data_IF_553988548847
#
_entry.id   IF_553988548847
#
_cell.length_a   1.000
_cell.length_b   1.000
_cell.length_c   1.000
_cell.angle_alpha   90.00
_cell.angle_beta   90.00
_cell.angle_gamma   90.00
#
_symmetry.space_group_name_H-M   'P 1'
#
loop_
_entity.id
_entity.type
_entity.pdbx_description
1 polymer ?
#
# COMPACT_ATOMS: atom_id res chain seq x y z
N UNK A 1 -3.97 -20.56 -3.13
CA UNK A 1 -2.73 -21.41 -3.54
C UNK A 1 -1.25 -20.55 -3.39
N UNK A 2 -0.33 -21.19 -2.55
CA UNK A 2 0.78 -20.86 -2.61
C UNK A 2 2.17 -20.31 -3.75
N UNK A 3 1.98 -19.28 -3.45
CA UNK A 3 2.74 -18.60 -4.77
C UNK A 3 4.20 -18.76 -4.77
N UNK A 4 4.31 -19.87 -5.42
CA UNK A 4 6.05 -19.49 -5.94
C UNK A 4 7.32 -18.51 -6.05
N UNK A 5 8.35 -18.28 -5.48
CA UNK A 5 9.13 -17.35 -5.62
C UNK A 5 9.24 -16.47 -7.12
N UNK A 6 9.59 -17.69 -7.80
CA UNK A 6 9.80 -17.33 -9.52
C UNK A 6 8.68 -16.92 -10.22
N UNK A 7 7.33 -17.76 -9.64
CA UNK A 7 6.25 -16.95 -10.50
C UNK A 7 5.50 -15.30 -9.97
N UNK A 8 6.09 -15.16 -8.96
CA UNK A 8 5.84 -13.48 -8.38
C UNK A 8 6.66 -12.87 -9.19
N UNK A 9 8.28 -13.36 -9.13
CA UNK A 9 9.38 -12.61 -9.60
C UNK A 9 8.81 -12.28 -11.00
N UNK A 10 8.50 -12.91 -11.82
CA UNK A 10 8.26 -12.81 -13.10
C UNK A 10 6.78 -11.93 -13.51
N UNK A 11 6.00 -12.70 -12.43
CA UNK A 11 4.53 -11.18 -12.41
C UNK A 11 4.63 -10.09 -11.48
N UNK A 12 6.13 -9.74 -11.40
CA UNK A 12 6.65 -8.27 -11.10
C UNK A 12 7.61 -8.07 -12.12
N UNK A 13 8.03 -8.42 -13.18
CA UNK A 13 8.70 -8.06 -14.18
C UNK A 13 7.61 -7.89 -15.08
N UNK A 14 6.53 -8.45 -15.57
CA UNK A 14 5.71 -8.12 -16.03
C UNK A 14 4.51 -6.88 -16.07
N UNK A 15 4.74 -6.28 -14.59
CA UNK A 15 4.05 -4.73 -14.15
C UNK A 15 5.53 -3.82 -14.82
N UNK A 16 6.50 -4.04 -15.29
CA UNK A 16 7.43 -3.36 -15.89
C UNK A 16 6.97 -3.39 -17.11
N UNK A 17 5.77 -3.15 -18.03
CA UNK A 17 5.76 -3.08 -19.35
C UNK A 17 4.42 -1.60 -18.67
N UNK A 18 5.09 -0.75 -19.42
CA UNK A 18 4.45 0.59 -19.04
C UNK A 18 2.81 0.90 -19.70
N UNK A 19 2.42 0.04 -20.58
CA UNK A 19 1.26 -0.03 -21.37
C UNK A 19 0.03 -0.94 -20.37
N UNK A 20 0.62 -2.23 -19.87
CA UNK A 20 -0.25 -2.62 -18.95
C UNK A 20 0.02 -2.03 -17.42
N UNK A 21 0.56 -1.44 -17.10
CA UNK A 21 1.10 -0.44 -15.97
C UNK A 21 -0.54 0.43 -16.41
N UNK A 22 -0.70 1.32 -17.17
CA UNK A 22 -1.47 2.70 -17.72
C UNK A 22 -3.23 1.95 -17.34
N UNK A 23 -2.92 0.98 -18.12
CA UNK A 23 -4.46 0.31 -17.93
C UNK A 23 -4.71 0.11 -16.35
N UNK A 24 -4.32 -0.45 -15.86
CA UNK A 24 -4.20 -0.69 -14.49
C UNK A 24 -4.64 0.21 -12.87
N UNK A 25 -3.63 1.29 -13.86
CA UNK A 25 -3.19 2.84 -13.30
C UNK A 25 -5.42 3.33 -13.30
N UNK A 26 -5.71 3.31 -14.57
CA UNK A 26 -6.36 3.81 -15.28
C UNK A 26 -8.23 3.45 -13.73
N UNK A 27 -8.02 2.35 -13.90
CA UNK A 27 -9.08 1.25 -13.32
C UNK A 27 -9.23 1.96 -11.91
N UNK A 28 -8.12 1.47 -11.54
CA UNK A 28 -7.59 1.94 -9.86
C UNK A 28 -7.64 3.49 -9.81
N UNK A 29 -7.86 4.45 -10.74
CA UNK A 29 -7.99 6.07 -10.23
C UNK A 29 -9.57 5.98 -10.05
N UNK A 30 -10.21 5.39 -11.06
CA UNK A 30 -11.89 5.33 -10.79
C UNK A 30 -12.00 4.62 -9.82
N UNK A 31 -11.62 4.02 -8.95
CA UNK A 31 -11.87 3.23 -7.94
C UNK A 31 -11.15 3.96 -6.56
N UNK A 32 -10.43 5.11 -6.92
CA UNK A 32 -9.57 5.46 -5.87
C UNK A 32 -10.07 6.04 -4.64
N UNK A 33 -11.36 6.63 -4.66
CA UNK A 33 -12.30 7.18 -3.62
C UNK A 33 -12.68 6.36 -2.97
N UNK A 34 -13.16 4.89 -3.34
CA UNK A 34 -13.89 4.02 -2.49
C UNK A 34 -12.34 3.16 -2.03
N UNK A 35 -11.37 2.77 -2.20
CA UNK A 35 -10.16 2.56 -2.16
C UNK A 35 -9.69 3.29 -0.61
N UNK A 36 -9.73 4.62 -1.16
CA UNK A 36 -8.97 4.61 -0.41
C UNK A 36 -9.88 5.04 1.47
N UNK A 37 -11.17 4.62 1.44
CA UNK A 37 -11.99 4.86 2.42
C UNK A 37 -11.61 3.18 3.25
N UNK A 38 -11.10 2.22 2.52
CA UNK A 38 -10.63 1.13 3.20
C UNK A 38 -9.38 1.25 3.57
N UNK A 39 -8.83 1.78 2.98
CA UNK A 39 -7.04 2.03 3.26
C UNK A 39 -6.88 3.06 4.51
N UNK A 40 -8.19 3.98 4.51
CA UNK A 40 -8.17 4.91 6.03
C UNK A 40 -8.79 4.26 7.17
N UNK A 41 -9.81 3.04 6.59
CA UNK A 41 -10.70 2.06 7.95
C UNK A 41 -9.08 0.94 8.41
N UNK A 42 -8.68 0.70 7.33
CA UNK A 42 -7.27 -0.78 7.57
C UNK A 42 -6.29 0.24 8.52
N UNK A 43 -5.81 1.39 7.98
CA UNK A 43 -4.68 2.38 8.69
C UNK A 43 -5.27 2.56 10.28
N UNK A 44 -6.36 2.63 10.86
CA UNK A 44 -6.92 3.22 11.81
C UNK A 44 -7.11 1.91 12.32
N UNK A 45 -7.83 0.90 12.08
CA UNK A 45 -7.98 -0.09 12.89
C UNK A 45 -6.85 -1.09 13.06
N UNK A 46 -5.39 -1.22 12.18
CA UNK A 46 -4.72 -2.16 12.10
C UNK A 46 -3.68 -1.24 13.37
N UNK A 47 -3.98 -0.04 14.03
CA UNK A 47 -2.95 0.45 14.57
C UNK A 47 -1.37 0.64 14.02
N UNK A 48 -1.82 0.60 12.81
CA UNK A 48 -0.62 1.22 11.97
C UNK A 48 -0.18 2.69 11.47
N UNK A 49 -1.32 3.40 11.99
CA UNK A 49 -0.84 5.04 11.92
C UNK A 49 -1.25 5.20 13.73
N UNK A 50 -1.08 4.25 14.55
CA UNK A 50 -1.10 4.79 15.78
C UNK A 50 -0.14 5.23 16.64
N UNK A 51 0.33 5.19 17.78
CA UNK A 51 0.99 5.47 19.16
C UNK A 51 2.45 5.93 18.13
N UNK A 52 2.67 4.77 17.45
CA UNK A 52 4.11 4.98 17.09
C UNK A 52 4.56 5.93 16.23
N UNK A 53 3.42 6.25 15.06
CA UNK A 53 3.38 7.49 13.68
C UNK A 53 3.24 8.82 14.79
N UNK A 54 2.60 8.62 15.34
CA UNK A 54 2.75 9.86 16.91
C UNK A 54 3.45 10.27 17.51
N UNK A 55 4.10 9.83 17.94
CA UNK A 55 5.85 9.33 18.68
C UNK A 55 6.58 9.94 17.87
N UNK A 56 7.22 9.45 16.18
CA UNK A 56 8.30 9.97 14.66
C UNK A 56 7.41 11.63 14.58
N UNK A 57 5.87 12.01 14.93
CA UNK A 57 5.81 12.95 14.45
C UNK A 57 6.33 13.71 15.77
N UNK A 58 6.24 13.69 17.14
CA UNK A 58 6.42 14.49 18.22
C UNK A 58 8.15 14.79 18.06
N UNK A 59 8.69 13.59 18.06
CA UNK A 59 10.31 13.60 17.67
C UNK A 59 10.49 14.09 16.59
N UNK A 60 10.28 14.64 15.60
CA UNK A 60 10.47 15.69 14.15
C UNK A 60 10.27 16.69 14.59
N UNK A 61 9.10 17.11 15.14
CA UNK A 61 8.54 18.51 15.78
C UNK A 61 9.23 18.70 16.79
N UNK A 62 9.98 17.82 17.95
CA UNK A 62 10.57 18.30 18.92
C UNK A 62 12.37 18.42 18.62
N UNK A 63 12.54 18.34 17.81
CA UNK A 63 13.69 17.97 17.11
C UNK A 63 14.46 19.61 17.02
N UNK A 64 15.49 19.51 17.71
CA UNK A 64 16.35 21.32 18.15
C UNK A 64 17.28 21.77 17.66
N UNK A 65 17.67 20.64 16.56
CA UNK A 65 18.57 20.96 15.19
C UNK A 65 18.11 21.16 14.05
N UNK A 66 18.37 21.86 12.81
CA UNK A 66 17.79 21.64 11.24
C UNK A 66 18.32 20.60 10.54
N UNK A 67 19.21 19.49 10.79
CA UNK A 67 19.72 18.07 10.35
C UNK A 67 19.43 17.33 10.87
N UNK A 68 18.75 17.35 12.49
CA UNK A 68 17.81 16.54 13.13
C UNK A 68 16.57 16.22 12.79
N UNK A 69 15.80 17.50 12.64
CA UNK A 69 14.79 17.68 12.13
C UNK A 69 14.58 16.90 10.80
N UNK A 70 15.45 17.33 9.90
CA UNK A 70 15.14 16.81 8.62
C UNK A 70 15.48 15.05 8.25
N UNK A 71 16.44 14.61 9.09
CA UNK A 71 16.81 13.17 9.58
C UNK A 71 15.68 12.39 9.99
N UNK A 72 14.52 13.34 10.76
CA UNK A 72 13.83 12.41 11.36
C UNK A 72 12.08 12.39 10.57
N UNK A 73 12.56 13.40 9.65
CA UNK A 73 10.71 13.81 8.57
C UNK A 73 11.26 12.71 7.49
N UNK A 74 12.62 12.67 7.49
CA UNK A 74 12.67 11.67 6.46
C UNK A 74 12.41 10.34 7.03
N UNK A 75 12.89 9.90 7.95
CA UNK A 75 12.85 8.48 8.36
C UNK A 75 11.37 8.15 8.52
N UNK A 76 10.78 9.21 9.32
CA UNK A 76 8.59 9.10 9.11
C UNK A 76 8.94 9.23 7.68
N UNK A 77 9.11 10.14 6.36
CA UNK A 77 8.53 9.49 4.89
C UNK A 77 8.25 8.27 4.42
N UNK A 78 9.94 7.61 4.84
CA UNK A 78 10.24 6.48 4.18
C UNK A 78 9.51 5.39 5.13
N UNK A 79 8.89 5.11 6.34
CA UNK A 79 8.42 4.39 6.75
C UNK A 79 6.47 4.82 6.39
N UNK A 80 6.17 5.74 6.24
CA UNK A 80 4.81 6.05 5.72
C UNK A 80 4.81 5.42 4.44
N UNK A 81 6.05 5.87 3.13
CA UNK A 81 6.01 5.16 2.11
C UNK A 81 5.63 3.46 1.94
N UNK A 82 7.20 2.62 2.77
CA UNK A 82 6.79 1.34 3.33
C UNK A 82 5.67 0.67 3.80
N UNK A 83 4.83 1.24 4.81
CA UNK A 83 3.55 1.18 5.45
C UNK A 83 2.71 1.19 4.31
N UNK A 84 2.12 2.05 3.33
CA UNK A 84 1.42 2.60 2.40
C UNK A 84 1.55 1.55 1.14
N UNK A 85 3.00 0.97 0.99
CA UNK A 85 3.19 0.12 0.28
C UNK A 85 2.63 -1.11 0.34
N UNK A 86 2.92 -1.99 1.42
CA UNK A 86 2.50 -2.49 2.34
C UNK A 86 0.91 -3.05 2.23
N UNK A 87 0.21 -1.89 2.73
CA UNK A 87 -1.28 -1.89 2.93
C UNK A 87 -1.56 -2.30 1.21
N UNK A 88 -0.99 -1.26 0.29
CA UNK A 88 -1.43 -1.53 -0.84
C UNK A 88 -1.52 -2.16 -1.85
N UNK A 89 -0.80 -3.54 -1.45
CA UNK A 89 0.10 -4.74 -1.91
C UNK A 89 -1.15 -5.17 -1.17
N UNK A 90 -1.44 -5.68 -0.18
CA UNK A 90 -2.94 -6.27 0.96
C UNK A 90 -3.96 -6.17 -0.09
N UNK A 91 -4.31 -5.36 -0.11
CA UNK A 91 -5.75 -4.86 -0.35
C UNK A 91 -5.81 -5.02 -1.98
N UNK A 92 -4.84 -4.66 -3.14
CA UNK A 92 -4.59 -5.60 -4.34
C UNK A 92 -4.74 -7.22 -4.26
N UNK A 93 -4.22 -7.78 -2.88
CA UNK A 93 -3.70 -9.25 -3.43
C UNK A 93 -6.13 -9.60 -2.84
N UNK A 94 -6.36 -8.68 -1.95
CA UNK A 94 -7.74 -9.05 -1.12
C UNK A 94 -8.82 -8.93 -2.38
N UNK A 95 -8.49 -8.04 -3.25
CA UNK A 95 -9.43 -7.47 -4.53
C UNK A 95 -9.24 -8.34 -5.42
N UNK A 96 -8.11 -9.01 -5.65
CA UNK A 96 -7.67 -10.24 -6.72
C UNK A 96 -8.51 -11.78 -6.55
N UNK A 97 -8.42 -11.50 -5.49
CA UNK A 97 -9.00 -13.04 -4.59
C UNK A 97 -10.66 -13.08 -4.37
N UNK A 98 -11.50 -11.49 -4.49
CA UNK A 98 -12.62 -11.71 -4.38
C UNK A 98 -13.40 -11.62 -5.65
N UNK A 99 -12.65 -11.00 -7.11
CA UNK A 99 -12.92 -10.80 -8.17
C UNK A 99 -12.48 -12.23 -8.53
N UNK A 100 -11.62 -12.85 -8.13
CA UNK A 100 -11.66 -14.35 -8.70
C UNK A 100 -12.34 -15.58 -8.14
N UNK A 101 -13.13 -15.11 -7.13
CA UNK A 101 -14.20 -16.01 -6.52
C UNK A 101 -15.82 -15.23 -7.20
N UNK A 102 -15.80 -14.25 -7.27
CA UNK A 102 -17.08 -13.77 -8.32
C UNK A 102 -16.94 -14.12 -9.90
N UNK A 103 -15.75 -14.71 -10.11
CA UNK A 103 -16.16 -15.10 -11.63
C UNK A 103 -15.93 -16.69 -11.72
N UNK A 104 -15.85 -17.04 -10.75
CA UNK A 104 -16.14 -18.57 -10.32
C UNK A 104 -17.48 -19.54 -10.41
N UNK A 105 -18.12 -17.98 -9.22
CA UNK A 105 -19.65 -18.16 -9.18
C UNK A 105 -20.81 -17.97 -10.18
N UNK A 106 -20.35 -16.96 -11.51
CA UNK A 106 -20.66 -16.49 -12.67
C UNK A 106 -20.63 -17.66 -13.60
N UNK A 107 -19.84 -18.88 -13.19
CA UNK A 107 -19.58 -20.17 -14.46
C UNK A 107 -20.32 -20.86 -13.65
N UNK A 108 -20.84 -21.16 -12.58
CA UNK A 108 -21.61 -22.76 -12.03
C UNK A 108 -23.21 -22.64 -12.24
#
# INVERSE_FOLDING_TARGET
MPVDQARLDAAIDALTDRERFREAETVVTAAAPKLQRILTEALAEGGWFGETHEAEVKKAAGATSDSERTTAIRTLLAEEARMGMMVGVAVGWALAEELSRTEHEEEE
#
